data_IF_692528737596
#
_entry.id   IF_692528737596
#
_cell.length_a   1.000
_cell.length_b   1.000
_cell.length_c   1.000
_cell.angle_alpha   90.00
_cell.angle_beta   90.00
_cell.angle_gamma   90.00
#
_symmetry.space_group_name_H-M   'P 1'
#
loop_
_entity.id
_entity.type
_entity.pdbx_description
1 polymer ?
#
# COMPACT_ATOMS: atom_id res chain seq x y z
N UNK A 1 -3.31 70.23 -13.24
CA UNK A 1 -4.38 68.62 -12.23
C UNK A 1 -4.76 67.82 -13.42
N UNK A 2 -5.91 68.02 -13.62
CA UNK A 2 -6.81 67.32 -13.80
C UNK A 2 -6.24 66.31 -15.31
N UNK A 3 -4.96 66.87 -16.35
CA UNK A 3 -4.58 65.88 -17.07
C UNK A 3 -3.84 64.46 -15.74
N UNK A 4 -2.99 64.90 -15.47
CA UNK A 4 -2.15 64.26 -14.42
C UNK A 4 -3.31 63.51 -13.27
N UNK A 5 -4.43 63.46 -13.20
CA UNK A 5 -5.14 62.55 -12.53
C UNK A 5 -5.62 61.66 -13.61
N UNK A 6 -5.92 62.08 -14.71
CA UNK A 6 -6.34 61.13 -15.84
C UNK A 6 -5.11 60.09 -16.43
N UNK A 7 -3.93 60.95 -16.25
CA UNK A 7 -2.86 59.72 -16.76
C UNK A 7 -2.66 58.94 -15.41
N UNK A 8 -2.55 59.35 -14.13
CA UNK A 8 -3.17 58.10 -12.87
C UNK A 8 -3.96 57.40 -12.97
N UNK A 9 -4.97 57.52 -13.32
CA UNK A 9 -6.42 56.56 -13.49
C UNK A 9 -6.05 55.69 -14.40
N UNK A 10 -5.20 56.07 -15.48
CA UNK A 10 -5.37 55.19 -16.92
C UNK A 10 -4.16 54.08 -16.35
N UNK A 11 -3.32 54.73 -15.74
CA UNK A 11 -2.06 53.34 -15.39
C UNK A 11 -2.64 52.65 -14.58
N UNK A 12 -3.20 53.03 -12.98
CA UNK A 12 -4.02 52.06 -12.44
C UNK A 12 -4.80 51.76 -12.75
N UNK A 13 -5.92 51.98 -13.99
CA UNK A 13 -6.68 50.90 -14.35
C UNK A 13 -5.94 49.76 -15.24
N UNK A 14 -4.77 50.39 -16.41
CA UNK A 14 -4.15 49.48 -17.05
C UNK A 14 -3.68 47.80 -15.71
N UNK A 15 -2.83 48.69 -14.98
CA UNK A 15 -2.53 47.69 -13.99
C UNK A 15 -3.51 46.83 -13.43
N UNK A 16 -4.49 47.25 -13.28
CA UNK A 16 -5.61 46.18 -12.92
C UNK A 16 -6.15 45.15 -13.88
N UNK A 17 -6.04 45.40 -15.31
CA UNK A 17 -6.35 44.97 -15.81
C UNK A 17 -5.49 43.47 -16.18
N UNK A 18 -4.12 44.21 -16.55
CA UNK A 18 -3.06 43.23 -16.36
C UNK A 18 -3.17 42.52 -15.38
N UNK A 19 -2.89 42.55 -14.18
CA UNK A 19 -3.36 41.64 -13.07
C UNK A 19 -4.75 40.86 -13.08
N UNK A 20 -5.50 41.26 -13.59
CA UNK A 20 -7.03 40.84 -13.54
C UNK A 20 -6.82 39.63 -14.85
N UNK A 21 -6.51 39.79 -15.94
CA UNK A 21 -6.05 39.30 -16.89
C UNK A 21 -5.00 38.08 -16.50
N UNK A 22 -4.00 38.23 -16.54
CA UNK A 22 -2.53 37.30 -15.46
C UNK A 22 -3.54 36.03 -14.88
N UNK A 23 -4.29 36.74 -13.63
CA UNK A 23 -5.10 36.13 -12.73
C UNK A 23 -5.41 34.98 -13.33
N UNK A 24 -6.75 35.53 -14.42
CA UNK A 24 -7.74 34.82 -15.18
C UNK A 24 -6.97 33.66 -16.22
N UNK A 25 -5.58 33.64 -16.52
CA UNK A 25 -4.99 32.95 -17.19
C UNK A 25 -4.61 31.77 -16.20
N UNK A 26 -4.02 32.30 -14.97
CA UNK A 26 -3.43 31.29 -14.38
C UNK A 26 -4.95 30.74 -14.04
N UNK A 27 -5.60 31.30 -13.36
CA UNK A 27 -7.33 30.20 -13.06
C UNK A 27 -7.82 29.53 -13.98
N UNK A 28 -7.85 29.79 -15.44
CA UNK A 28 -7.58 28.74 -16.50
C UNK A 28 -6.82 27.72 -16.67
N UNK A 29 -5.36 27.81 -16.01
CA UNK A 29 -4.59 26.74 -15.79
C UNK A 29 -4.85 26.03 -14.96
N UNK A 30 -5.26 26.30 -13.88
CA UNK A 30 -5.04 25.62 -12.88
C UNK A 30 -6.98 24.61 -12.87
N UNK A 31 -8.00 24.82 -13.20
CA UNK A 31 -9.23 24.65 -13.67
C UNK A 31 -8.88 23.08 -14.08
N UNK A 32 -8.06 22.80 -14.71
CA UNK A 32 -8.49 21.52 -15.30
C UNK A 32 -6.74 20.63 -14.93
N UNK A 33 -6.66 20.32 -13.95
CA UNK A 33 -6.17 19.39 -13.93
C UNK A 33 -5.17 18.59 -14.57
N UNK A 34 -5.58 17.92 -15.59
CA UNK A 34 -4.53 17.88 -17.08
C UNK A 34 -3.99 19.09 -17.44
N UNK A 35 -4.73 19.94 -17.41
CA UNK A 35 -3.60 20.84 -18.12
C UNK A 35 -2.77 21.55 -17.33
N UNK A 36 -2.86 21.50 -16.33
CA UNK A 36 -1.75 21.97 -15.30
C UNK A 36 -0.66 20.96 -15.17
N UNK A 37 -0.78 19.73 -15.02
CA UNK A 37 0.26 18.66 -14.87
C UNK A 37 0.77 18.80 -16.55
N UNK A 38 0.08 18.91 -17.36
CA UNK A 38 1.00 19.15 -19.12
C UNK A 38 1.47 20.27 -19.20
N UNK A 39 1.20 21.36 -18.33
CA UNK A 39 2.20 23.04 -18.36
C UNK A 39 3.26 22.51 -17.99
N UNK A 40 3.14 22.13 -16.67
CA UNK A 40 4.35 21.99 -15.46
C UNK A 40 5.30 21.06 -16.24
N UNK A 41 5.13 19.68 -16.74
CA UNK A 41 5.59 18.45 -17.36
C UNK A 41 6.28 19.12 -18.54
N UNK A 42 6.28 20.42 -19.38
CA UNK A 42 6.38 21.05 -20.78
C UNK A 42 7.49 21.96 -20.17
N UNK A 43 7.16 22.73 -19.07
CA UNK A 43 8.28 23.62 -18.12
C UNK A 43 9.38 23.20 -17.63
N UNK A 44 9.39 21.87 -17.23
CA UNK A 44 10.28 21.16 -16.42
C UNK A 44 10.37 19.63 -17.41
N UNK A 45 10.98 19.86 -18.57
CA UNK A 45 11.38 18.35 -18.91
C UNK A 45 12.16 17.34 -18.37
N UNK A 46 13.05 17.94 -17.77
CA UNK A 46 13.90 16.96 -16.79
C UNK A 46 13.72 16.60 -15.30
N UNK A 47 12.24 17.21 -15.03
CA UNK A 47 11.95 16.78 -13.64
C UNK A 47 11.30 15.63 -13.44
N UNK A 48 11.94 14.31 -13.28
CA UNK A 48 10.98 13.16 -12.89
C UNK A 48 9.89 13.19 -12.35
N UNK A 49 9.76 14.24 -11.33
CA UNK A 49 8.30 14.20 -10.36
C UNK A 49 7.24 14.61 -11.26
N UNK A 50 7.88 15.75 -12.50
CA UNK A 50 6.22 16.54 -13.05
C UNK A 50 6.26 15.44 -14.50
N UNK A 51 7.30 14.56 -15.00
CA UNK A 51 6.93 14.04 -15.77
C UNK A 51 6.20 12.79 -15.37
N UNK A 52 6.22 12.09 -14.01
CA UNK A 52 4.97 10.85 -13.37
C UNK A 52 4.29 11.67 -13.12
N UNK A 53 3.87 12.87 -12.73
CA UNK A 53 2.52 13.81 -12.98
C UNK A 53 1.47 13.81 -14.05
N UNK A 54 2.41 13.92 -15.24
CA UNK A 54 1.94 14.18 -16.44
C UNK A 54 1.38 12.93 -16.68
N UNK A 55 1.98 11.78 -16.92
CA UNK A 55 1.90 10.23 -17.32
C UNK A 55 0.71 9.62 -16.28
N UNK A 56 0.88 9.54 -14.74
CA UNK A 56 -0.31 9.09 -14.15
C UNK A 56 -1.80 10.21 -14.38
N UNK A 57 -1.55 11.22 -14.88
CA UNK A 57 -2.79 11.88 -14.96
C UNK A 57 -3.73 11.52 -16.52
N UNK A 58 -2.44 11.23 -17.24
CA UNK A 58 -2.59 10.14 -18.49
C UNK A 58 -3.72 9.24 -18.39
N UNK A 59 -3.39 8.01 -17.60
CA UNK A 59 -3.52 7.09 -16.86
C UNK A 59 -4.93 7.04 -16.14
N UNK A 60 -5.43 7.83 -15.65
CA UNK A 60 -6.33 8.37 -14.82
C UNK A 60 -7.60 8.51 -15.76
N UNK A 61 -7.34 9.63 -16.74
CA UNK A 61 -8.43 9.76 -17.92
C UNK A 61 -9.20 8.98 -18.37
N UNK A 62 -10.20 9.05 -18.38
CA UNK A 62 -11.51 8.12 -19.30
C UNK A 62 -10.96 8.38 -21.16
N UNK A 63 -10.75 7.61 -21.76
CA UNK A 63 -10.79 7.14 -23.21
C UNK A 63 -10.49 8.36 -23.90
N UNK A 64 -9.83 8.62 -25.22
CA UNK A 64 -9.88 9.54 -26.00
C UNK A 64 -11.38 10.03 -26.68
N UNK A 65 -11.41 10.61 -27.37
CA UNK A 65 -12.79 11.26 -27.88
C UNK A 65 -13.03 10.81 -29.28
N UNK A 66 -11.30 9.72 -29.83
CA UNK A 66 -11.66 8.59 -30.58
C UNK A 66 -11.78 7.14 -30.35
N UNK A 67 -11.89 7.02 -28.98
CA UNK A 67 -12.00 5.75 -28.14
C UNK A 67 -10.80 4.66 -27.75
N UNK A 68 -10.31 5.11 -28.06
CA UNK A 68 -8.68 4.57 -27.70
C UNK A 68 -8.14 4.84 -26.41
N UNK A 69 -7.77 4.27 -25.86
CA UNK A 69 -7.17 4.50 -24.53
C UNK A 69 -5.85 5.28 -24.52
N UNK A 70 -5.54 6.38 -24.04
CA UNK A 70 -4.31 7.23 -23.71
C UNK A 70 -3.21 6.18 -23.05
N UNK A 71 -3.70 5.42 -23.02
CA UNK A 71 -2.98 4.37 -21.88
C UNK A 71 -1.54 3.76 -22.66
N UNK A 72 -0.94 3.61 -23.83
CA UNK A 72 -0.12 3.47 -24.51
C UNK A 72 0.68 5.01 -24.42
N UNK A 73 0.36 6.09 -24.77
CA UNK A 73 1.22 7.11 -24.89
C UNK A 73 1.56 7.57 -23.59
N UNK A 74 0.88 7.39 -22.00
CA UNK A 74 1.09 7.46 -21.08
C UNK A 74 2.35 6.14 -20.57
N UNK A 75 2.14 5.30 -21.38
CA UNK A 75 3.21 3.81 -20.55
C UNK A 75 4.13 4.54 -21.22
N UNK A 76 4.68 4.56 -22.32
CA UNK A 76 5.78 5.63 -23.92
C UNK A 76 6.67 6.63 -23.21
N UNK A 77 5.07 7.47 -22.23
CA UNK A 77 5.76 9.00 -21.23
C UNK A 77 6.82 8.80 -20.26
N UNK A 78 6.20 7.10 -19.23
CA UNK A 78 6.81 6.65 -18.20
C UNK A 78 8.09 5.86 -18.84
N UNK A 79 8.01 5.24 -19.54
CA UNK A 79 9.31 4.37 -19.41
C UNK A 79 10.41 5.21 -20.32
N UNK A 80 10.41 6.39 -21.13
CA UNK A 80 11.25 7.41 -21.24
C UNK A 80 11.75 8.22 -19.97
N UNK A 81 10.45 8.69 -19.25
CA UNK A 81 11.14 9.64 -18.31
C UNK A 81 11.36 8.49 -16.94
N UNK A 82 11.75 7.43 -16.68
CA UNK A 82 12.15 6.53 -15.70
C UNK A 82 13.34 6.55 -15.71
N UNK A 83 14.01 6.93 -17.23
CA UNK A 83 15.64 7.21 -17.14
C UNK A 83 16.11 8.72 -17.03
N UNK A 84 15.32 9.17 -16.70
CA UNK A 84 15.60 10.73 -16.18
C UNK A 84 17.00 10.42 -14.82
N UNK A 85 17.84 11.35 -14.75
CA UNK A 85 18.85 11.27 -13.52
C UNK A 85 17.64 11.68 -12.33
N UNK A 86 17.75 10.64 -11.34
CA UNK A 86 17.03 10.85 -10.23
C UNK A 86 15.72 10.45 -9.83
N UNK A 87 15.16 9.76 -11.07
CA UNK A 87 13.92 9.30 -11.07
C UNK A 87 13.95 7.78 -10.12
N UNK A 88 13.02 8.00 -8.90
CA UNK A 88 12.82 7.02 -8.09
C UNK A 88 11.94 5.98 -8.89
N UNK A 89 11.94 4.91 -7.96
CA UNK A 89 11.48 3.39 -8.55
C UNK A 89 9.57 3.58 -8.52
N UNK A 90 9.15 4.89 -9.01
CA UNK A 90 7.72 5.02 -9.09
C UNK A 90 6.76 4.60 -10.38
N UNK A 91 7.94 5.25 -11.06
CA UNK A 91 7.86 5.16 -12.86
C UNK A 91 7.52 3.17 -12.96
N UNK A 92 8.35 2.64 -12.51
CA UNK A 92 8.75 1.24 -12.89
C UNK A 92 7.62 0.64 -12.20
N UNK A 93 7.37 0.73 -10.81
CA UNK A 93 5.80 0.36 -10.45
C UNK A 93 4.73 0.86 -11.27
N UNK A 94 4.34 1.92 -11.48
CA UNK A 94 2.94 2.83 -11.86
C UNK A 94 3.01 1.57 -13.33
N UNK A 95 4.74 1.23 -14.09
CA UNK A 95 4.15 0.60 -15.34
C UNK A 95 3.98 -0.94 -15.24
N UNK A 96 4.58 -1.35 -14.46
CA UNK A 96 4.59 -3.25 -13.90
C UNK A 96 3.08 -3.22 -13.23
N UNK A 97 2.14 -2.32 -12.87
CA UNK A 97 0.87 -2.54 -12.27
C UNK A 97 -0.28 -1.67 -13.31
N UNK A 98 0.37 -0.98 -13.94
CA UNK A 98 -0.75 -0.66 -15.54
C UNK A 98 -1.27 -1.49 -16.22
N UNK A 99 0.07 -2.52 -16.67
CA UNK A 99 0.25 -3.62 -17.48
C UNK A 99 -0.47 -4.39 -16.98
N UNK A 100 0.21 -5.19 -15.26
CA UNK A 100 -0.65 -5.77 -14.88
C UNK A 100 -2.20 -6.14 -14.99
N UNK A 101 -2.71 -4.86 -14.53
CA UNK A 101 -4.38 -4.72 -14.68
C UNK A 101 -4.64 -4.55 -16.56
N UNK A 102 -4.21 -4.61 -17.34
CA UNK A 102 -4.51 -4.68 -18.30
C UNK A 102 -4.61 -6.64 -18.72
N UNK A 103 -3.84 -7.18 -17.92
CA UNK A 103 -3.43 -8.88 -18.62
C UNK A 103 -2.18 -8.49 -19.72
N UNK A 104 -1.77 -7.61 -19.79
CA UNK A 104 -0.83 -7.43 -20.37
C UNK A 104 1.14 -7.96 -20.46
N UNK A 105 1.57 -8.57 -21.07
CA UNK A 105 2.91 -9.12 -20.59
C UNK A 105 3.70 -7.65 -20.00
N UNK A 106 4.18 -7.84 -18.75
CA UNK A 106 5.24 -6.64 -17.79
C UNK A 106 6.27 -6.93 -18.88
N UNK A 107 7.10 -6.04 -19.40
CA UNK A 107 8.52 -5.96 -19.82
C UNK A 107 9.30 -6.45 -18.60
N UNK A 108 10.48 -7.08 -18.58
CA UNK A 108 11.25 -7.80 -17.88
C UNK A 108 12.67 -6.64 -17.19
N UNK A 109 12.79 -5.44 -18.11
CA UNK A 109 13.20 -4.57 -17.95
C UNK A 109 12.73 -3.73 -16.98
N UNK A 110 11.56 -3.45 -16.67
CA UNK A 110 11.29 -2.40 -15.92
C UNK A 110 11.58 -3.32 -14.55
N UNK A 111 11.37 -4.52 -13.95
CA UNK A 111 11.77 -5.12 -13.06
C UNK A 111 13.39 -4.91 -12.66
N UNK A 112 14.53 -5.27 -13.56
CA UNK A 112 15.75 -5.09 -13.46
C UNK A 112 15.85 -3.81 -12.76
N UNK A 113 15.62 -2.61 -13.46
CA UNK A 113 15.71 -1.20 -13.20
C UNK A 113 15.16 -0.32 -11.75
N UNK A 114 14.47 -1.31 -11.65
CA UNK A 114 13.62 -0.83 -10.20
C UNK A 114 14.51 -1.28 -9.37
N UNK A 115 15.12 -2.92 -9.35
CA UNK A 115 16.24 -3.19 -8.45
C UNK A 115 17.15 -2.80 -8.31
N UNK A 116 17.80 -2.40 -9.30
CA UNK A 116 19.27 -1.27 -9.64
C UNK A 116 19.07 -0.35 -9.14
N UNK A 117 18.15 0.58 -9.07
CA UNK A 117 17.66 1.81 -8.54
C UNK A 117 17.84 1.65 -7.10
N UNK A 118 17.13 0.77 -6.29
CA UNK A 118 17.03 0.65 -4.97
C UNK A 118 18.15 0.11 -4.55
N UNK A 119 19.38 -0.76 -5.48
CA UNK A 119 20.73 -1.01 -4.92
C UNK A 119 21.95 0.47 -5.01
N UNK A 120 21.45 1.30 -5.64
CA UNK A 120 21.97 2.50 -6.00
C UNK A 120 21.95 3.39 -4.84
N UNK A 121 20.42 3.12 -3.97
CA UNK A 121 20.68 4.36 -3.04
C UNK A 121 19.62 3.72 -1.95
N UNK A 122 19.69 4.42 -0.64
CA UNK A 122 18.65 3.94 0.39
C UNK A 122 17.43 4.10 -0.45
N UNK A 123 16.55 3.48 -0.04
CA UNK A 123 15.15 3.96 -0.28
C UNK A 123 14.68 4.88 0.56
N UNK A 124 13.54 5.82 -0.08
CA UNK A 124 13.16 6.88 0.40
C UNK A 124 11.67 7.20 0.58
N UNK A 125 10.76 7.55 1.46
CA UNK A 125 9.17 7.26 1.71
C UNK A 125 8.49 7.17 0.29
N UNK A 126 8.83 7.48 -0.78
CA UNK A 126 8.19 7.70 -2.51
C UNK A 126 8.61 6.10 -2.74
N UNK A 127 9.60 5.56 -2.51
CA UNK A 127 10.10 3.88 -2.82
C UNK A 127 9.75 3.05 -2.23
N UNK A 128 9.50 3.79 -0.87
CA UNK A 128 8.60 2.55 0.14
C UNK A 128 7.19 2.53 -0.02
N UNK A 129 6.73 3.39 -0.73
CA UNK A 129 4.98 3.72 -1.04
C UNK A 129 4.86 3.04 -2.17
N UNK A 130 6.20 2.76 -3.30
CA UNK A 130 6.04 2.32 -4.29
C UNK A 130 6.24 0.84 -4.62
N UNK A 131 6.74 0.01 -3.23
CA UNK A 131 6.92 -1.16 -2.92
C UNK A 131 5.44 -1.72 -2.43
N UNK A 132 4.82 -0.57 -1.79
CA UNK A 132 4.09 -1.21 -0.93
C UNK A 132 2.45 -1.37 -1.65
N UNK A 133 2.39 -0.09 -2.93
CA UNK A 133 1.21 -0.71 -4.16
C UNK A 133 2.02 -1.84 -5.12
N UNK A 134 3.02 -2.54 -4.78
CA UNK A 134 3.68 -3.94 -5.65
C UNK A 134 3.24 -5.03 -4.68
N UNK A 135 2.94 -4.74 -3.31
CA UNK A 135 2.23 -5.64 -2.53
C UNK A 135 0.96 -5.80 -2.59
N UNK A 136 0.00 -5.06 -2.61
CA UNK A 136 -1.72 -4.25 -2.91
C UNK A 136 -1.66 -5.18 -4.47
N UNK A 137 -0.78 -5.08 -5.56
CA UNK A 137 -1.19 -5.23 -6.75
C UNK A 137 -1.14 -7.09 -6.32
N UNK A 138 0.11 -7.94 -6.18
CA UNK A 138 -0.02 -9.32 -5.78
C UNK A 138 -0.76 -9.50 -4.57
N UNK A 139 -1.06 -9.09 -3.82
CA UNK A 139 -2.40 -9.37 -2.76
C UNK A 139 -3.96 -9.41 -3.67
N UNK A 140 -3.92 -8.28 -4.61
CA UNK A 140 -5.39 -8.35 -5.22
C UNK A 140 -5.24 -9.11 -6.12
N UNK A 141 -4.32 -9.89 -6.54
CA UNK A 141 -4.10 -10.82 -7.49
C UNK A 141 -4.41 -10.37 -9.01
N UNK A 142 -3.86 -8.74 -9.01
CA UNK A 142 -3.50 -8.00 -10.26
C UNK A 142 -1.98 -8.36 -10.87
N UNK A 143 -1.13 -8.41 -10.00
CA UNK A 143 0.30 -8.97 -10.18
C UNK A 143 0.11 -10.82 -10.13
N UNK A 144 0.36 -11.31 -11.30
CA UNK A 144 0.44 -13.09 -10.40
C UNK A 144 1.86 -13.34 -10.68
N UNK A 145 2.63 -13.22 -11.54
CA UNK A 145 3.87 -13.44 -12.07
C UNK A 145 5.05 -12.58 -11.90
N UNK A 146 6.18 -12.95 -11.03
CA UNK A 146 7.28 -12.59 -11.05
C UNK A 146 7.46 -11.94 -9.54
N UNK A 147 6.49 -12.50 -8.77
CA UNK A 147 7.09 -12.51 -6.79
C UNK A 147 8.63 -12.74 -6.90
N UNK A 148 9.59 -13.48 -7.15
CA UNK A 148 11.10 -13.54 -7.35
C UNK A 148 11.75 -12.16 -7.46
N UNK A 149 11.25 -11.62 -8.27
CA UNK A 149 11.58 -10.06 -8.49
C UNK A 149 11.18 -8.77 -7.52
N UNK A 150 9.90 -9.36 -6.87
CA UNK A 150 9.89 -8.24 -5.57
C UNK A 150 10.45 -8.75 -4.48
N UNK A 151 10.80 -9.70 -4.29
CA UNK A 151 12.01 -10.55 -3.31
C UNK A 151 12.99 -9.68 -3.74
N UNK A 152 13.75 -9.78 -4.93
CA UNK A 152 15.04 -8.99 -5.08
C UNK A 152 14.75 -7.25 -4.62
N UNK A 153 13.42 -7.02 -4.97
CA UNK A 153 13.37 -5.57 -4.62
C UNK A 153 13.70 -5.06 -3.51
N UNK A 154 12.88 -5.96 -2.79
CA UNK A 154 13.20 -5.77 -1.23
C UNK A 154 14.31 -6.13 -0.15
N UNK A 155 15.17 -7.10 -1.04
CA UNK A 155 16.20 -7.39 -1.01
C UNK A 155 17.46 -6.21 -1.10
N UNK A 156 17.24 -5.64 -2.21
CA UNK A 156 17.81 -3.87 -2.64
C UNK A 156 17.77 -3.67 -1.44
N UNK A 157 16.59 -2.91 -1.22
CA UNK A 157 15.82 -1.94 -0.52
C UNK A 157 16.38 -2.03 0.96
N UNK A 158 16.69 -3.16 1.20
CA UNK A 158 16.89 -3.07 2.85
C UNK A 158 18.43 -3.91 3.27
N UNK A 159 19.12 -3.75 2.05
CA UNK A 159 20.83 -3.92 1.59
C UNK A 159 21.46 -2.62 2.46
N UNK A 160 21.15 -1.61 2.28
CA UNK A 160 21.64 -0.12 2.69
C UNK A 160 22.06 -0.23 4.63
N UNK A 161 21.06 -0.70 4.84
CA UNK A 161 21.51 -0.68 6.56
C UNK A 161 20.46 0.40 6.92
N UNK A 162 19.78 0.48 8.03
CA UNK A 162 19.02 1.07 8.79
C UNK A 162 17.85 1.42 7.99
N UNK A 163 17.07 1.21 7.81
CA UNK A 163 15.82 1.01 6.73
C UNK A 163 15.23 1.95 7.64
N UNK A 164 14.45 3.00 6.94
CA UNK A 164 13.28 3.90 7.43
C UNK A 164 12.43 3.37 7.85
N UNK A 165 11.48 3.56 9.14
CA UNK A 165 10.06 2.89 9.66
C UNK A 165 9.20 2.57 8.70
N UNK A 166 8.91 3.60 7.31
CA UNK A 166 7.99 3.28 6.23
C UNK A 166 8.06 1.81 5.77
N UNK A 167 9.87 1.79 4.93
CA UNK A 167 10.05 0.20 4.45
C UNK A 167 9.78 -0.45 5.49
N UNK A 168 10.03 -0.88 6.67
CA UNK A 168 10.22 -1.84 7.74
C UNK A 168 9.19 -2.06 7.71
N UNK A 169 7.53 -1.05 7.91
CA UNK A 169 6.58 -1.40 7.49
C UNK A 169 5.86 -2.18 6.54
N UNK A 170 6.17 -1.58 5.04
CA UNK A 170 6.17 -2.65 4.06
C UNK A 170 6.69 -3.96 4.03
N UNK A 171 7.47 -3.75 4.34
CA UNK A 171 8.27 -5.02 4.48
C UNK A 171 8.14 -6.53 5.08
N UNK A 172 6.75 -5.67 6.69
CA UNK A 172 6.58 -6.30 7.32
C UNK A 172 5.48 -7.02 6.66
N UNK A 173 4.59 -6.11 5.94
CA UNK A 173 3.19 -6.27 5.10
C UNK A 173 4.03 -7.87 3.96
N UNK A 174 5.04 -7.53 3.18
CA UNK A 174 5.07 -8.51 2.21
C UNK A 174 5.83 -9.69 2.75
N UNK A 175 6.31 -9.60 3.96
CA UNK A 175 6.75 -10.95 4.55
C UNK A 175 5.65 -11.75 4.74
N UNK A 176 4.90 -10.87 5.67
CA UNK A 176 3.81 -11.73 6.18
C UNK A 176 2.25 -11.99 5.45
N UNK A 177 1.82 -11.22 4.45
CA UNK A 177 0.78 -11.38 3.24
C UNK A 177 1.45 -12.42 2.35
N UNK A 178 2.56 -12.01 1.97
CA UNK A 178 2.90 -12.92 0.47
C UNK A 178 3.96 -13.94 0.69
N UNK A 179 5.03 -13.90 1.48
CA UNK A 179 5.57 -14.98 1.68
C UNK A 179 5.35 -15.94 2.75
N UNK A 180 4.19 -15.32 3.81
CA UNK A 180 3.77 -16.21 4.85
C UNK A 180 4.81 -16.54 5.68
N UNK A 181 5.97 -15.63 6.23
CA UNK A 181 7.08 -15.45 6.68
C UNK A 181 6.52 -14.67 7.98
N UNK A 182 5.34 -14.73 9.07
CA UNK A 182 5.21 -13.89 9.75
C UNK A 182 6.21 -13.98 10.83
N UNK A 183 7.27 -14.71 10.97
CA UNK A 183 8.16 -14.47 12.31
C UNK A 183 8.77 -13.12 11.69
N UNK A 184 9.14 -12.88 10.42
CA UNK A 184 9.81 -11.67 9.58
C UNK A 184 8.77 -10.91 9.60
N UNK A 185 7.62 -10.70 9.35
CA UNK A 185 6.62 -9.64 9.15
C UNK A 185 6.44 -8.77 10.75
N UNK A 186 6.57 -9.94 11.53
CA UNK A 186 6.63 -9.17 13.04
C UNK A 186 7.87 -8.44 13.40
N UNK A 187 8.68 -9.13 13.26
CA UNK A 187 10.21 -8.57 13.59
C UNK A 187 10.34 -6.83 12.80
N UNK A 188 9.79 -7.04 11.57
CA UNK A 188 10.27 -5.16 10.72
C UNK A 188 9.19 -4.90 11.52
N UNK A 189 7.77 -5.13 11.68
CA UNK A 189 6.86 -4.27 12.22
C UNK A 189 6.98 -3.72 13.53
N UNK A 190 7.70 -4.57 14.65
CA UNK A 190 8.15 -4.15 15.72
C UNK A 190 9.19 -2.91 15.39
N UNK A 191 10.58 -3.48 14.58
CA UNK A 191 11.59 -2.67 14.46
C UNK A 191 10.93 -1.06 13.77
N UNK A 192 9.73 -1.00 12.83
CA UNK A 192 9.45 0.15 12.50
C UNK A 192 8.76 0.97 13.82
N UNK A 193 7.82 0.58 14.28
CA UNK A 193 7.29 0.80 15.99
C UNK A 193 8.33 1.42 16.53
N UNK A 194 9.35 0.94 16.93
CA UNK A 194 10.91 1.45 17.88
C UNK A 194 11.17 2.49 16.81
N UNK A 195 11.51 2.63 15.92
CA UNK A 195 11.96 3.64 14.65
C UNK A 195 10.92 4.95 14.78
N UNK A 196 9.38 4.67 15.01
CA UNK A 196 8.85 5.69 14.72
C UNK A 196 7.71 5.39 15.45
N UNK A 197 7.86 5.90 16.88
CA UNK A 197 7.03 5.32 17.83
C UNK A 197 5.49 6.39 18.34
N UNK A 198 5.78 7.29 17.39
CA UNK A 198 4.33 8.12 16.80
C UNK A 198 3.44 7.57 15.63
N UNK A 199 4.25 6.66 14.99
CA UNK A 199 3.16 5.95 13.89
C UNK A 199 2.16 4.72 14.01
N UNK A 200 0.73 5.66 14.31
CA UNK A 200 -0.25 5.31 14.55
C UNK A 200 -0.57 3.65 13.81
N UNK A 201 0.15 3.83 12.75
CA UNK A 201 -0.66 2.87 11.62
C UNK A 201 0.72 1.26 11.29
N UNK A 202 1.81 1.88 11.98
CA UNK A 202 2.77 1.22 12.20
C UNK A 202 1.88 0.32 13.56
N UNK A 203 2.10 0.57 14.87
CA UNK A 203 1.44 0.44 15.98
C UNK A 203 0.20 -0.62 15.53
N UNK A 204 -1.07 -0.21 14.94
CA UNK A 204 -2.16 -0.32 14.71
C UNK A 204 -2.07 -2.39 13.75
N UNK A 205 -0.58 -1.85 12.69
CA UNK A 205 -0.02 -3.40 12.42
C UNK A 205 0.63 -4.46 13.19
N UNK A 206 1.22 -3.38 14.24
CA UNK A 206 1.83 -4.65 14.92
C UNK A 206 1.30 -5.11 16.03
N UNK A 207 0.19 -4.18 16.56
CA UNK A 207 -0.93 -4.95 16.74
C UNK A 207 -2.64 -6.34 16.25
N UNK A 208 -2.14 -5.69 14.81
CA UNK A 208 -2.81 -7.46 14.39
C UNK A 208 -2.12 -8.19 14.31
N UNK A 209 -0.13 -8.29 13.79
CA UNK A 209 0.31 -9.08 14.26
C UNK A 209 0.31 -9.53 15.19
N UNK A 210 0.19 -8.83 16.45
CA UNK A 210 0.43 -9.75 17.84
C UNK A 210 -0.67 -10.42 17.60
N UNK A 211 -2.39 -10.36 17.83
CA UNK A 211 -3.49 -10.71 17.58
C UNK A 211 -3.22 -12.15 17.11
N UNK A 212 -2.63 -12.05 15.78
CA UNK A 212 -2.66 -13.10 14.89
C UNK A 212 -1.72 -14.31 15.57
N UNK A 213 -0.45 -13.70 16.31
CA UNK A 213 0.56 -14.91 16.57
C UNK A 213 0.01 -15.14 17.72
N UNK A 214 -0.99 -14.89 18.72
CA UNK A 214 -1.68 -15.60 19.66
C UNK A 214 -0.71 -15.06 21.05
N UNK A 215 -0.21 -13.46 20.74
CA UNK A 215 0.56 -12.82 21.68
C UNK A 215 -0.29 -12.10 22.19
N UNK A 216 -1.26 -11.69 23.41
CA UNK A 216 -2.67 -11.15 23.58
C UNK A 216 -2.04 -10.34 24.70
N UNK A 217 -1.47 -10.61 25.58
CA UNK A 217 -0.76 -9.28 26.28
C UNK A 217 -0.09 -8.27 25.47
N UNK A 218 0.33 -8.47 24.94
CA UNK A 218 1.23 -7.86 23.96
C UNK A 218 0.36 -6.79 23.21
N UNK A 219 -0.70 -7.64 22.66
CA UNK A 219 -1.63 -6.74 21.53
C UNK A 219 -2.55 -5.79 22.37
N UNK A 220 -2.90 -6.06 24.02
CA UNK A 220 -3.53 -5.03 24.99
C UNK A 220 -2.89 -4.46 25.03
N UNK A 221 -1.32 -4.00 25.68
CA UNK A 221 -0.47 -3.16 25.91
C UNK A 221 -0.29 -2.25 24.34
N UNK A 222 -0.18 -2.61 22.92
CA UNK A 222 -0.57 -1.73 22.16
C UNK A 222 -1.54 -0.93 21.93
N UNK A 223 -2.70 -1.71 22.05
CA UNK A 223 -3.74 -0.81 22.30
C UNK A 223 -4.18 0.12 22.95
N UNK A 224 -3.54 0.08 24.54
CA UNK A 224 -3.51 1.12 25.33
C UNK A 224 -2.63 1.94 25.07
N UNK A 225 -1.45 2.27 24.15
CA UNK A 225 -0.57 2.92 23.76
C UNK A 225 -1.45 3.80 22.47
N UNK A 226 -2.23 2.66 21.51
CA UNK A 226 -2.76 3.42 20.36
C UNK A 226 -4.15 4.15 21.17
N UNK A 227 -4.80 4.27 22.28
CA UNK A 227 -5.75 4.71 22.94
C UNK A 227 -5.17 6.11 23.59
N UNK A 228 -4.35 5.83 24.15
CA UNK A 228 -3.34 7.47 24.36
C UNK A 228 -3.28 8.17 23.91
N UNK A 229 -3.08 7.82 22.71
CA UNK A 229 -2.68 8.54 21.35
C UNK A 229 -4.28 9.69 20.78
N UNK A 230 -5.29 8.87 21.04
CA UNK A 230 -6.83 9.15 20.66
C UNK A 230 -7.58 10.60 21.14
N UNK A 231 -6.23 11.60 20.84
CA UNK A 231 -6.89 13.23 21.64
C UNK A 231 -8.04 13.28 21.25
N UNK A 232 -8.74 13.14 19.91
CA UNK A 232 -9.74 13.59 19.46
C UNK A 232 -10.76 12.82 18.67
N UNK A 233 -10.64 11.53 19.14
CA UNK A 233 -11.11 10.80 18.70
C UNK A 233 -10.94 10.59 17.86
N UNK A 234 -10.19 10.65 16.90
CA UNK A 234 -9.76 10.46 15.41
C UNK A 234 -9.50 9.02 15.03
N UNK A 235 -9.62 8.24 15.82
CA UNK A 235 -9.57 6.60 15.68
C UNK A 235 -10.44 6.41 16.84
N UNK A 236 -11.14 6.45 16.88
CA UNK A 236 -12.28 6.46 17.51
C UNK A 236 -12.97 4.63 17.00
N UNK A 237 -13.20 4.89 15.61
CA UNK A 237 -13.69 3.58 14.90
C UNK A 237 -12.84 1.95 14.39
N UNK A 238 -11.55 2.76 14.35
CA UNK A 238 -10.76 1.66 14.52
C UNK A 238 -9.83 1.10 15.87
N UNK A 239 -9.61 1.96 16.68
CA UNK A 239 -9.76 1.56 18.45
C UNK A 239 -10.56 0.69 18.84
N UNK A 240 -12.37 0.80 18.37
CA UNK A 240 -13.72 -0.03 18.60
C UNK A 240 -12.96 -1.33 17.96
N UNK A 241 -12.82 -1.27 16.67
CA UNK A 241 -12.69 -2.45 15.90
C UNK A 241 -11.12 -3.31 16.52
N UNK A 242 -10.22 -2.90 17.12
CA UNK A 242 -9.19 -3.33 17.70
C UNK A 242 -10.03 -4.07 18.78
N UNK A 243 -10.21 -3.55 19.61
CA UNK A 243 -10.61 -4.04 21.00
C UNK A 243 -11.54 -5.09 20.56
N UNK A 244 -12.74 -5.22 19.56
CA UNK A 244 -13.64 -6.28 19.09
C UNK A 244 -12.95 -7.53 19.13
N UNK A 245 -12.06 -6.90 18.05
CA UNK A 245 -11.22 -8.27 17.51
C UNK A 245 -9.83 -9.15 18.63
N UNK A 246 -9.67 -8.10 19.92
CA UNK A 246 -8.71 -8.86 21.22
C UNK A 246 -10.10 -9.59 21.56
N UNK A 247 -11.22 -9.07 22.44
CA UNK A 247 -12.14 -9.75 22.90
C UNK A 247 -12.78 -11.18 22.44
N UNK A 248 -12.90 -10.87 21.25
CA UNK A 248 -13.24 -12.06 20.51
C UNK A 248 -12.08 -13.52 20.82
N UNK A 249 -11.00 -12.93 20.43
CA UNK A 249 -10.00 -13.93 20.60
C UNK A 249 -9.76 -14.28 21.74
N UNK A 250 -9.62 -13.45 22.72
CA UNK A 250 -9.46 -14.01 24.35
C UNK A 250 -10.33 -15.01 24.94
N UNK A 251 -12.17 -14.82 24.19
CA UNK A 251 -13.68 -15.61 24.30
C UNK A 251 -13.00 -16.83 23.48
N UNK A 252 -11.94 -17.07 22.53
CA UNK A 252 -11.84 -18.52 22.23
C UNK A 252 -10.61 -18.96 22.77
N UNK A 253 -9.44 -18.21 23.67
CA UNK A 253 -8.80 -18.87 24.14
C UNK A 253 -9.02 -19.49 25.74
N UNK A 254 -10.20 -19.31 26.26
CA UNK A 254 -10.63 -19.95 27.18
C UNK A 254 -11.71 -20.79 26.62
N UNK A 255 -11.32 -22.46 27.24
CA UNK A 255 -12.00 -23.41 26.88
C UNK A 255 -13.32 -23.39 28.14
N UNK A 256 -14.27 -23.92 27.13
CA UNK A 256 -15.48 -24.01 27.99
C UNK A 256 -15.15 -25.14 29.41
N UNK A 257 -14.61 -24.54 30.26
CA UNK A 257 -14.79 -25.57 31.76
C UNK A 257 -16.06 -25.95 32.01
N UNK A 258 -17.16 -25.96 31.20
CA UNK A 258 -18.71 -26.19 31.36
C UNK A 258 -19.33 -27.10 30.90
N UNK A 259 -18.93 -27.74 30.45
CA UNK A 259 -18.83 -29.16 29.67
C UNK A 259 -18.60 -30.38 29.95
N UNK A 260 -18.30 -30.76 31.63
CA UNK A 260 -18.38 -32.20 32.46
C UNK A 260 -19.33 -32.97 32.82
N UNK A 261 -19.39 -33.49 31.54
CA UNK A 261 -20.53 -34.76 31.83
C UNK A 261 -21.05 -34.96 33.16
N UNK A 262 -22.15 -35.05 33.18
CA UNK A 262 -22.87 -36.22 34.41
C UNK A 262 -22.77 -37.25 34.12
N UNK A 263 -21.68 -38.20 34.37
CA UNK A 263 -21.81 -40.01 34.42
C UNK A 263 -23.22 -40.66 34.71
N UNK A 264 -23.80 -40.90 33.46
CA UNK A 264 -24.86 -42.12 33.83
C UNK A 264 -24.28 -43.07 34.20
N UNK A 265 -24.17 -43.45 35.53
CA UNK A 265 -24.61 -45.04 36.19
C UNK A 265 -25.89 -45.29 35.29
N UNK A 266 -25.36 -46.89 34.66
CA UNK A 266 -26.82 -47.66 34.75
C UNK A 266 -26.12 -49.18 34.71
N UNK A 267 -26.66 -49.92 35.37
CA UNK A 267 -25.98 -51.59 36.01
C UNK A 267 -27.00 -52.29 34.67
N UNK A 268 -26.21 -53.33 33.94
CA UNK A 268 -26.86 -54.41 34.14
C UNK A 268 -26.31 -55.31 32.78
N UNK A 269 -25.77 -56.67 32.82
CA UNK A 269 -25.73 -57.94 32.34
C UNK A 269 -26.44 -57.89 30.88
N UNK A 270 -25.83 -58.37 29.81
CA UNK A 270 -25.83 -59.62 29.58
C UNK A 270 -25.13 -60.14 28.12
N UNK A 271 -24.38 -61.28 27.91
CA UNK A 271 -24.32 -62.23 27.33
C UNK A 271 -23.48 -61.77 25.95
N UNK A 272 -21.89 -62.81 25.88
CA UNK A 272 -21.18 -63.13 24.44
C UNK A 272 -21.72 -63.92 23.42
N UNK A 273 -21.24 -64.15 22.42
CA UNK A 273 -20.20 -63.58 21.80
C UNK A 273 -20.72 -64.24 19.96
N UNK A 274 -20.44 -63.47 19.03
CA UNK A 274 -20.38 -63.98 17.74
C UNK A 274 -19.86 -63.36 16.83
N UNK A 275 -18.74 -64.01 16.51
CA UNK A 275 -18.10 -63.95 14.67
C UNK A 275 -18.36 -62.53 13.84
N UNK A 276 -17.44 -62.31 12.99
CA UNK A 276 -16.43 -62.52 11.81
C UNK A 276 -16.43 -61.52 11.04
N UNK A 277 -14.98 -61.51 10.43
CA UNK A 277 -14.63 -61.52 8.78
C UNK A 277 -14.76 -59.74 8.95
N UNK A 278 -13.79 -58.79 8.38
CA UNK A 278 -13.43 -58.97 7.13
C UNK A 278 -14.11 -57.62 5.59
N UNK A 279 -13.72 -56.82 5.24
CA UNK A 279 -12.40 -56.48 4.36
C UNK A 279 -12.76 -55.28 3.84
N UNK A 280 -11.60 -55.01 3.57
CA UNK A 280 -11.57 -53.75 2.40
C UNK A 280 -11.87 -52.66 2.83
N UNK A 281 -11.33 -51.18 2.28
CA UNK A 281 -10.66 -50.98 1.55
C UNK A 281 -11.15 -49.80 0.02
N UNK A 282 -9.82 -48.85 -0.14
CA UNK A 282 -10.34 -47.75 -1.10
C UNK A 282 -10.88 -46.33 -1.21
N UNK A 283 -10.39 -45.76 -0.82
CA UNK A 283 -9.96 -44.10 -2.02
C UNK A 283 -10.32 -43.57 -2.10
N UNK A 284 -10.18 -42.18 -1.90
CA UNK A 284 -9.45 -41.19 -2.85
C UNK A 284 -10.82 -39.94 -3.22
N UNK A 285 -10.44 -38.95 -3.59
CA UNK A 285 -10.89 -37.69 -4.29
C UNK A 285 -11.51 -36.60 -3.53
N UNK A 286 -10.03 -35.59 -3.32
CA UNK A 286 -9.68 -34.39 -4.22
C UNK A 286 -10.67 -33.34 -5.18
N UNK A 287 -10.95 -32.43 -4.81
CA UNK A 287 -11.05 -31.38 -5.78
C UNK A 287 -10.95 -29.88 -4.53
#
# INVERSE_FOLDING_TARGET
PRLRARIVALGVTSLFAFYAFTTALRALEWSDPLRLVMAEASKRPLSPDAQFARADMMLRRLRRADGTPPTDDAIHALDSARKLPGAGILFEQLLITTQAKRHMPINPAWWVDLVEKLKSRPANASDARSLALLNSCFLEHICEENISALKDAYAAAMSHGNPRATLLSVHAEFAWHLLGDKLQGERDIRAAVDAAPSDVNARRNLFVALLATNQLSAAKAELTVLKSKNWFGLYDSMILSLESALSAQEGRTEPSLDQASPESSNRGSDLSPHESVASDGVTIGSS
#
